data_IF_003524072102
#
_entry.id   IF_003524072102
#
_cell.length_a   1.000
_cell.length_b   1.000
_cell.length_c   1.000
_cell.angle_alpha   90.00
_cell.angle_beta   90.00
_cell.angle_gamma   90.00
#
_symmetry.space_group_name_H-M   'P 1'
#
loop_
_entity.id
_entity.type
_entity.pdbx_description
1 polymer ?
#
# COMPACT_ATOMS: atom_id res chain seq x y z
N UNK A 1 -13.40 -0.70 -11.91
CA UNK A 1 -12.79 -1.79 -11.10
C UNK A 1 -11.20 -1.51 -11.50
N UNK A 2 -10.71 -1.96 -9.82
CA UNK A 2 -9.11 -1.17 -9.46
C UNK A 2 -8.04 -2.10 -10.41
N UNK A 3 -7.38 -1.83 -10.99
CA UNK A 3 -6.12 -2.14 -11.45
C UNK A 3 -5.38 -3.64 -10.70
N UNK A 4 -5.14 -4.46 -11.29
CA UNK A 4 -4.02 -6.01 -10.58
C UNK A 4 -3.09 -5.58 -9.45
N UNK A 5 -2.08 -3.87 -9.85
CA UNK A 5 -1.53 -3.83 -9.18
C UNK A 5 -2.03 -2.75 -8.39
N UNK A 6 -2.88 -2.43 -7.91
CA UNK A 6 -3.32 -1.46 -7.17
C UNK A 6 -4.20 -2.58 -6.18
N UNK A 7 -4.91 -3.54 -6.74
CA UNK A 7 -5.25 -4.70 -5.47
C UNK A 7 -3.69 -5.56 -4.45
N UNK A 8 -2.73 -5.59 -5.52
CA UNK A 8 -1.82 -5.90 -5.05
C UNK A 8 -1.10 -5.07 -3.69
N UNK A 9 -1.16 -3.91 -4.09
CA UNK A 9 -0.98 -2.65 -3.39
C UNK A 9 -1.65 -2.17 -1.78
N UNK A 10 -2.58 -2.98 -2.16
CA UNK A 10 -3.81 -2.74 -1.21
C UNK A 10 -3.42 -3.86 0.01
N UNK A 11 -3.60 -5.00 -0.71
CA UNK A 11 -3.08 -6.12 -0.03
C UNK A 11 -2.00 -6.18 1.22
N UNK A 12 -0.99 -5.72 0.14
CA UNK A 12 0.65 -5.20 1.08
C UNK A 12 0.06 -4.43 2.10
N UNK A 13 0.01 -3.45 1.54
CA UNK A 13 -0.45 -1.79 2.06
C UNK A 13 -1.35 -2.37 4.10
N UNK A 14 -2.47 -3.31 3.96
CA UNK A 14 -2.95 -3.70 5.23
C UNK A 14 -2.00 -5.06 5.92
N UNK A 15 -1.23 -5.91 4.98
CA UNK A 15 -0.12 -6.70 5.76
C UNK A 15 0.76 -5.68 6.75
N UNK A 16 0.96 -4.51 6.25
CA UNK A 16 1.74 -3.42 6.55
C UNK A 16 1.17 -2.88 7.73
N UNK A 17 -0.02 -3.04 7.91
CA UNK A 17 -1.00 -2.12 8.88
C UNK A 17 -1.18 -3.51 9.89
N UNK A 18 -1.18 -4.42 9.58
CA UNK A 18 -1.60 -5.19 10.67
C UNK A 18 -0.18 -5.65 11.57
N UNK A 19 1.25 -5.93 10.80
CA UNK A 19 2.18 -6.31 11.50
C UNK A 19 3.05 -5.20 12.23
N UNK A 20 2.60 -3.80 11.48
CA UNK A 20 3.41 -2.64 12.42
C UNK A 20 3.03 -1.30 12.36
N UNK A 21 1.41 -1.26 12.33
CA UNK A 21 0.47 -0.24 12.42
C UNK A 21 0.20 0.60 11.83
N UNK A 22 -0.34 1.71 12.47
CA UNK A 22 -0.32 3.44 11.49
C UNK A 22 0.57 3.36 11.36
N UNK A 23 2.09 3.63 12.01
CA UNK A 23 3.23 4.33 12.14
C UNK A 23 4.37 3.55 10.97
N UNK A 24 3.60 2.81 10.81
CA UNK A 24 5.19 1.63 9.92
C UNK A 24 3.80 1.78 8.43
N UNK A 25 2.73 2.38 8.42
CA UNK A 25 1.85 2.92 6.83
C UNK A 25 2.89 3.56 6.06
N UNK A 26 3.95 3.34 5.14
CA UNK A 26 4.79 3.79 4.51
C UNK A 26 5.14 3.84 3.01
N UNK A 27 5.00 4.68 1.95
CA UNK A 27 5.22 3.77 0.74
C UNK A 27 6.37 2.23 0.47
N UNK A 28 7.57 2.87 1.25
CA UNK A 28 8.93 2.41 1.29
C UNK A 28 8.44 0.85 1.71
N UNK A 29 7.38 0.42 3.20
CA UNK A 29 6.94 -0.23 3.68
C UNK A 29 6.23 -1.21 2.78
N UNK A 30 5.38 -0.94 2.13
CA UNK A 30 4.32 -1.29 0.89
C UNK A 30 5.26 -1.97 0.00
N UNK A 31 6.36 -1.10 -0.67
CA UNK A 31 7.21 -1.91 -2.00
C UNK A 31 7.57 -3.09 -1.63
N UNK A 32 8.26 -2.94 -0.14
CA UNK A 32 8.74 -4.11 0.39
C UNK A 32 7.59 -4.82 0.55
N UNK A 33 6.62 -5.03 1.04
CA UNK A 33 5.95 -6.24 1.26
C UNK A 33 5.09 -7.08 0.21
N UNK A 34 5.28 -5.85 -1.12
CA UNK A 34 4.54 -5.92 -2.67
C UNK A 34 5.61 -6.59 -3.36
N UNK A 35 6.63 -6.97 -2.75
CA UNK A 35 7.80 -7.21 -4.12
C UNK A 35 7.87 -6.33 -5.12
N UNK A 36 7.91 -4.90 -4.81
CA UNK A 36 7.98 -3.80 -5.92
C UNK A 36 9.15 -2.83 -6.05
N UNK A 37 9.98 -2.86 -6.82
CA UNK A 37 10.91 -1.23 -7.02
C UNK A 37 10.42 -0.29 -6.16
N UNK A 38 11.24 -0.16 -5.52
CA UNK A 38 10.84 0.86 -4.46
C UNK A 38 10.47 2.78 -5.22
N UNK A 39 9.37 3.08 -4.87
CA UNK A 39 8.63 4.23 -5.52
C UNK A 39 7.32 3.72 -6.09
N UNK A 40 7.18 2.15 -6.42
CA UNK A 40 6.03 2.04 -7.12
C UNK A 40 4.48 2.44 -6.58
N UNK A 41 4.78 2.16 -5.09
CA UNK A 41 3.61 2.73 -4.72
C UNK A 41 3.16 4.15 -4.70
N UNK A 42 4.01 4.63 -4.75
CA UNK A 42 4.02 6.17 -5.08
C UNK A 42 3.31 6.78 -6.19
N UNK A 43 3.54 5.56 -6.89
CA UNK A 43 2.77 5.79 -8.48
C UNK A 43 1.34 5.90 -8.31
N UNK A 44 0.50 4.98 -7.61
CA UNK A 44 -0.86 4.17 -7.27
C UNK A 44 -1.24 5.24 -5.94
N UNK A 45 -0.58 5.93 -5.35
CA UNK A 45 -0.64 6.85 -4.05
C UNK A 45 0.10 7.89 -3.70
N UNK A 46 0.04 9.37 -3.63
CA UNK A 46 1.11 10.37 -3.70
C UNK A 46 0.61 10.50 -2.27
N UNK A 47 0.36 10.44 -1.64
CA UNK A 47 -0.36 10.50 -0.17
C UNK A 47 -0.10 9.69 0.79
N UNK A 48 0.32 9.45 2.24
CA UNK A 48 -0.33 8.19 3.07
C UNK A 48 -1.61 7.99 3.70
N UNK A 49 -2.41 9.09 2.93
CA UNK A 49 -4.00 8.97 2.91
C UNK A 49 -4.52 7.93 1.92
N UNK A 50 -3.82 8.79 0.79
CA UNK A 50 -4.29 7.92 -0.31
C UNK A 50 -3.80 6.18 -0.46
N UNK A 51 -2.76 6.08 0.44
CA UNK A 51 -2.00 5.16 0.83
C UNK A 51 -3.36 4.05 1.45
N UNK A 52 -3.63 4.66 2.53
CA UNK A 52 -4.37 4.33 3.46
C UNK A 52 -6.14 3.96 2.80
N UNK A 53 -6.47 4.75 1.71
CA UNK A 53 -7.59 5.01 1.55
C UNK A 53 -7.33 3.66 0.22
N UNK A 54 -6.33 3.36 -0.26
CA UNK A 54 -6.30 2.05 -1.26
C UNK A 54 -6.73 0.77 -0.27
N UNK A 55 -5.99 0.60 0.77
CA UNK A 55 -6.15 -0.68 1.92
C UNK A 55 -7.69 -0.59 2.42
N UNK A 56 -8.50 0.39 2.66
CA UNK A 56 -9.73 0.93 3.19
C UNK A 56 -10.47 0.07 1.99
N UNK A 57 -10.26 0.29 0.81
CA UNK A 57 -11.26 0.15 -0.57
C UNK A 57 -11.27 -1.31 -1.01
N UNK A 58 -10.24 -2.12 0.00
CA UNK A 58 -10.14 -3.39 -0.36
C UNK A 58 -10.74 -4.26 1.07
N UNK A 59 -11.23 -3.84 1.56
CA UNK A 59 -12.11 -4.66 2.79
C UNK A 59 -13.26 -4.56 2.29
#
# INVERSE_FOLDING_TARGET
MTSPRAELVADAAIAVLAAAGMRGLTHRAVDRAAGLPAGSTSNLARTRAALLELALRRL
#
